data_IF_649880707761
#
_entry.id   IF_649880707761
#
_cell.length_a   1.000
_cell.length_b   1.000
_cell.length_c   1.000
_cell.angle_alpha   90.00
_cell.angle_beta   90.00
_cell.angle_gamma   90.00
#
_symmetry.space_group_name_H-M   'P 1'
#
loop_
_entity.id
_entity.type
_entity.pdbx_description
1 polymer ?
#
# COMPACT_ATOMS: atom_id res chain seq x y z
N UNK A 1 -15.09 15.53 -36.60
CA UNK A 1 -13.82 14.56 -36.64
C UNK A 1 -12.62 14.89 -37.45
N UNK A 2 -11.31 15.36 -37.11
CA UNK A 2 -10.33 15.20 -37.99
C UNK A 2 -10.14 14.22 -38.47
N UNK A 3 -9.53 13.90 -39.81
CA UNK A 3 -9.01 12.84 -40.84
C UNK A 3 -7.67 13.08 -41.14
N UNK A 4 -6.92 12.38 -40.66
CA UNK A 4 -5.38 12.13 -40.95
C UNK A 4 -5.25 10.77 -42.00
N UNK A 5 -4.28 11.46 -42.96
CA UNK A 5 -4.66 10.71 -44.56
C UNK A 5 -2.71 10.83 -44.49
N UNK A 6 -2.33 9.19 -44.97
CA UNK A 6 -0.93 9.13 -45.31
C UNK A 6 -1.03 8.66 -46.55
N UNK A 7 -0.30 9.37 -47.21
CA UNK A 7 0.40 8.71 -48.65
C UNK A 7 1.57 7.75 -48.44
N UNK A 8 1.32 6.74 -48.91
CA UNK A 8 2.41 5.21 -48.12
C UNK A 8 2.32 4.69 -50.20
N UNK A 9 3.15 3.96 -50.41
CA UNK A 9 2.83 3.08 -51.58
C UNK A 9 2.11 1.65 -51.28
N UNK A 10 2.22 0.87 -51.79
CA UNK A 10 0.86 -0.34 -51.74
C UNK A 10 1.83 -1.16 -51.02
N UNK A 11 3.18 -1.02 -51.28
CA UNK A 11 3.85 -2.09 -50.97
C UNK A 11 4.22 -2.44 -49.53
N UNK A 12 4.78 -0.66 -48.89
CA UNK A 12 4.54 -0.08 -47.70
C UNK A 12 3.48 -0.38 -46.63
N UNK A 13 2.38 -0.42 -47.68
CA UNK A 13 0.50 -0.56 -47.07
C UNK A 13 1.00 -1.67 -46.31
N UNK A 14 1.08 -2.78 -46.99
CA UNK A 14 0.90 -4.08 -46.68
C UNK A 14 2.20 -4.59 -45.67
N UNK A 15 3.49 -4.24 -45.61
CA UNK A 15 4.31 -4.12 -44.51
C UNK A 15 4.14 -3.84 -43.48
N UNK A 16 3.14 -2.51 -43.49
CA UNK A 16 2.81 -2.26 -42.12
C UNK A 16 1.73 -2.64 -41.65
N UNK A 17 0.75 -3.09 -42.34
CA UNK A 17 -0.22 -4.32 -41.77
C UNK A 17 0.07 -5.29 -41.16
N UNK A 18 1.29 -5.52 -41.65
CA UNK A 18 1.68 -7.12 -41.15
C UNK A 18 2.66 -6.28 -39.58
N UNK A 19 3.13 -5.87 -39.78
CA UNK A 19 3.80 -5.28 -38.36
C UNK A 19 2.73 -4.88 -37.77
N UNK A 20 1.46 -4.58 -37.96
CA UNK A 20 0.43 -4.14 -36.71
C UNK A 20 0.01 -5.60 -36.50
N UNK A 21 -0.33 -6.70 -37.12
CA UNK A 21 -0.67 -7.93 -36.99
C UNK A 21 0.17 -8.15 -35.54
N UNK A 22 1.71 -8.39 -35.74
CA UNK A 22 2.55 -8.74 -35.29
C UNK A 22 2.30 -7.52 -33.65
N UNK A 23 2.06 -6.76 -33.18
CA UNK A 23 1.81 -5.49 -32.17
C UNK A 23 0.37 -5.54 -31.47
N UNK A 24 -0.53 -6.24 -32.62
CA UNK A 24 -1.61 -6.48 -31.99
C UNK A 24 -2.29 -7.63 -32.55
N UNK A 25 -1.77 -9.02 -31.99
CA UNK A 25 -2.23 -10.38 -32.52
C UNK A 25 -3.51 -10.91 -31.88
N UNK A 26 -4.39 -10.13 -30.80
CA UNK A 26 -5.71 -10.78 -30.55
C UNK A 26 -6.84 -9.72 -31.11
N UNK A 27 -6.43 -8.91 -31.93
CA UNK A 27 -7.22 -8.32 -32.67
C UNK A 27 -7.77 -8.32 -33.56
N UNK A 28 -9.17 -9.13 -33.65
CA UNK A 28 -9.63 -10.04 -35.10
C UNK A 28 -9.98 -8.84 -36.32
N UNK A 29 -9.43 -9.35 -37.33
CA UNK A 29 -10.75 -8.22 -38.55
C UNK A 29 -9.34 -6.85 -38.58
N UNK A 30 -7.90 -7.15 -38.05
CA UNK A 30 -6.70 -5.89 -37.92
C UNK A 30 -7.15 -5.64 -39.58
N UNK A 31 -7.56 -3.84 -39.82
CA UNK A 31 -6.58 -2.98 -40.80
C UNK A 31 -5.70 -2.23 -40.44
N UNK A 32 -5.16 -1.38 -41.57
CA UNK A 32 -3.86 -0.97 -41.19
C UNK A 32 -4.55 0.64 -40.43
N UNK A 33 -5.98 1.02 -40.93
CA UNK A 33 -7.14 2.31 -39.65
C UNK A 33 -6.89 1.88 -38.45
N UNK A 34 -7.37 0.52 -38.55
CA UNK A 34 -7.77 0.52 -36.73
C UNK A 34 -6.38 -0.04 -36.32
N UNK A 35 -5.48 -0.43 -36.52
CA UNK A 35 -4.06 -0.51 -36.05
C UNK A 35 -3.39 0.75 -35.50
N UNK A 36 -3.62 2.07 -36.17
CA UNK A 36 -3.01 3.12 -36.53
C UNK A 36 -4.03 3.87 -35.71
N UNK A 37 -5.44 3.59 -35.31
CA UNK A 37 -6.17 4.37 -34.26
C UNK A 37 -5.82 3.61 -32.82
N UNK A 38 -5.24 2.69 -32.62
CA UNK A 38 -4.59 1.42 -31.49
C UNK A 38 -3.29 2.32 -31.30
N UNK A 39 -2.58 2.35 -31.96
CA UNK A 39 -1.55 3.17 -31.43
C UNK A 39 -1.96 4.41 -31.23
N UNK A 40 -2.26 5.38 -32.37
CA UNK A 40 -2.51 6.41 -31.82
C UNK A 40 -3.16 6.92 -29.99
N UNK A 41 -3.86 6.16 -30.26
CA UNK A 41 -4.65 5.82 -28.39
C UNK A 41 -3.56 5.21 -27.32
N UNK A 42 -2.61 4.94 -28.09
CA UNK A 42 -1.78 3.94 -27.27
C UNK A 42 -0.77 5.30 -26.39
N UNK A 43 -0.27 5.97 -27.75
CA UNK A 43 1.10 7.18 -27.65
C UNK A 43 -0.14 8.22 -26.97
N UNK A 44 -1.54 8.56 -26.87
CA UNK A 44 -2.14 9.56 -26.22
C UNK A 44 -2.50 9.18 -24.65
N UNK A 45 -2.46 7.69 -24.49
CA UNK A 45 -2.32 7.61 -23.28
C UNK A 45 -1.35 7.41 -22.26
N UNK A 46 -0.01 7.50 -23.39
CA UNK A 46 1.49 7.59 -22.30
C UNK A 46 1.74 8.55 -21.98
N UNK A 47 1.18 9.90 -23.05
CA UNK A 47 1.14 10.93 -22.98
C UNK A 47 0.23 12.09 -21.90
N UNK A 48 -0.91 11.06 -21.32
CA UNK A 48 -1.61 11.26 -20.26
C UNK A 48 -1.07 11.08 -18.55
N UNK A 49 -0.21 9.70 -18.93
CA UNK A 49 0.64 9.23 -17.54
C UNK A 49 1.49 10.16 -16.72
N UNK A 50 1.58 10.99 -16.83
CA UNK A 50 2.87 12.03 -15.95
C UNK A 50 1.66 12.81 -15.18
N UNK A 51 0.75 12.73 -15.25
CA UNK A 51 -0.04 13.46 -14.03
C UNK A 51 -1.49 12.78 -13.67
N UNK A 52 -0.99 11.58 -13.80
CA UNK A 52 -2.07 10.31 -12.60
C UNK A 52 -0.79 10.24 -11.19
N UNK A 53 -0.28 10.91 -11.27
CA UNK A 53 -0.28 10.99 -9.52
C UNK A 53 -2.10 10.86 -8.96
N UNK A 54 -2.34 9.69 -8.65
CA UNK A 54 -3.14 9.23 -7.55
C UNK A 54 -3.30 10.61 -6.66
N UNK A 55 -3.40 11.49 -6.90
CA UNK A 55 -3.37 12.19 -5.49
C UNK A 55 -4.35 11.18 -4.58
N UNK A 56 -4.22 10.13 -3.80
CA UNK A 56 -5.02 9.61 -3.13
C UNK A 56 -5.31 11.17 -2.02
N UNK A 57 -6.41 12.31 -1.76
CA UNK A 57 -6.66 12.77 -0.90
C UNK A 57 -6.39 11.68 0.48
N UNK A 58 -5.46 12.83 1.20
CA UNK A 58 -5.36 12.49 2.34
C UNK A 58 -6.68 11.94 3.12
N UNK A 59 -7.48 11.26 3.27
CA UNK A 59 -8.76 10.87 3.44
C UNK A 59 -7.99 9.80 4.46
N UNK A 60 -8.05 10.26 5.98
CA UNK A 60 -7.60 9.56 6.80
C UNK A 60 -8.64 8.20 7.26
N UNK A 61 -9.22 8.33 6.62
CA UNK A 61 -10.34 6.87 6.55
C UNK A 61 -9.93 5.46 6.22
N UNK A 62 -9.86 4.68 6.80
CA UNK A 62 -9.08 3.50 7.06
C UNK A 62 -10.37 2.58 5.06
N UNK A 63 -9.65 2.51 4.48
CA UNK A 63 -9.96 1.49 3.02
C UNK A 63 -9.70 -0.30 2.90
N UNK A 64 -11.02 -0.42 2.98
CA UNK A 64 -11.19 -2.27 3.44
C UNK A 64 -10.57 -2.56 1.62
N UNK A 65 -9.22 -2.87 2.04
CA UNK A 65 -9.12 -3.74 0.84
C UNK A 65 -8.81 -5.45 1.21
N UNK A 66 -8.88 -6.68 0.10
CA UNK A 66 -9.01 -7.71 0.21
C UNK A 66 -7.58 -8.09 -0.55
N UNK A 67 -6.85 -9.38 0.37
CA UNK A 67 -5.54 -9.46 -0.25
C UNK A 67 -5.48 -10.88 0.12
N UNK A 68 -4.66 -11.79 -1.07
CA UNK A 68 -5.04 -13.18 -1.00
C UNK A 68 -3.37 -13.24 -0.15
N UNK A 69 -3.31 -14.45 0.25
CA UNK A 69 -2.37 -14.79 1.23
C UNK A 69 -2.20 -16.34 1.31
N UNK A 70 -1.11 -16.60 1.12
CA UNK A 70 -0.81 -18.22 1.05
C UNK A 70 -0.90 -18.61 2.43
N UNK A 71 -1.07 -19.70 2.82
CA UNK A 71 -1.48 -20.75 4.08
C UNK A 71 -0.13 -20.27 4.95
N UNK A 72 1.71 -20.35 4.11
CA UNK A 72 2.57 -19.93 4.93
C UNK A 72 2.52 -18.70 5.43
N UNK A 73 1.95 -17.73 4.61
CA UNK A 73 2.32 -16.09 5.05
C UNK A 73 1.10 -16.22 6.45
N UNK A 74 -0.09 -16.18 6.03
CA UNK A 74 -0.85 -16.04 7.21
C UNK A 74 -0.47 -16.91 8.34
N UNK A 75 0.21 -17.91 8.56
CA UNK A 75 0.81 -18.53 9.99
C UNK A 75 1.94 -17.41 10.59
N UNK A 76 2.68 -17.23 9.31
CA UNK A 76 3.62 -16.20 9.71
C UNK A 76 3.47 -14.85 10.50
N UNK A 77 2.14 -14.52 9.65
CA UNK A 77 1.99 -13.02 10.23
C UNK A 77 1.41 -12.99 11.26
N UNK A 78 0.73 -13.80 11.70
CA UNK A 78 -0.11 -14.35 13.06
C UNK A 78 0.58 -14.57 14.09
N UNK A 79 1.98 -15.51 14.06
CA UNK A 79 3.16 -15.75 14.86
C UNK A 79 3.46 -14.24 14.90
N UNK A 80 4.07 -13.71 14.25
CA UNK A 80 4.09 -12.12 14.44
C UNK A 80 3.40 -11.08 15.29
N UNK A 81 2.24 -10.85 14.97
CA UNK A 81 0.98 -10.44 15.73
C UNK A 81 1.23 -10.46 17.08
N UNK A 82 1.24 -12.41 17.51
CA UNK A 82 0.86 -12.40 18.71
C UNK A 82 1.80 -12.27 19.59
N UNK A 83 3.43 -12.19 18.88
CA UNK A 83 4.84 -11.73 19.61
C UNK A 83 4.59 -9.60 20.12
N UNK A 84 4.01 -9.46 19.18
CA UNK A 84 3.81 -7.84 19.30
C UNK A 84 2.55 -7.63 19.71
N UNK A 85 1.92 -8.64 20.34
CA UNK A 85 0.79 -7.83 21.13
C UNK A 85 -0.18 -7.40 20.08
N UNK A 86 -0.24 -7.63 18.84
CA UNK A 86 -1.10 -7.33 18.02
C UNK A 86 -2.32 -7.53 17.23
N UNK A 87 -3.07 -7.08 16.49
CA UNK A 87 -4.38 -8.09 15.64
C UNK A 87 -3.62 -7.86 14.29
N UNK A 88 -4.32 -9.21 13.64
CA UNK A 88 -3.53 -9.33 12.76
C UNK A 88 -3.28 -8.23 11.12
N UNK A 89 -4.36 -7.55 11.03
CA UNK A 89 -5.11 -6.21 10.65
C UNK A 89 -3.78 -5.59 10.74
N UNK A 90 -3.73 -4.96 12.18
CA UNK A 90 -2.51 -4.29 12.96
C UNK A 90 -1.11 -4.40 11.77
N UNK A 91 -0.58 -5.99 12.26
CA UNK A 91 0.55 -6.62 12.02
C UNK A 91 0.34 -6.26 10.63
N UNK A 92 -0.55 -6.32 9.43
CA UNK A 92 -0.50 -6.56 8.04
C UNK A 92 0.07 -5.14 7.48
N UNK A 93 -0.40 -4.51 8.46
CA UNK A 93 -0.60 -2.74 7.88
C UNK A 93 0.13 -2.11 8.40
N UNK A 94 1.05 -2.40 9.28
CA UNK A 94 2.39 -2.43 10.00
C UNK A 94 3.81 -2.33 8.60
N UNK A 95 3.59 -3.52 8.31
CA UNK A 95 4.17 -4.43 7.19
C UNK A 95 3.87 -3.27 6.01
N UNK A 96 3.03 -3.50 5.64
CA UNK A 96 2.67 -2.58 4.21
C UNK A 96 3.72 -0.99 3.91
N UNK A 97 2.76 -0.71 5.69
CA UNK A 97 3.52 0.69 5.75
C UNK A 97 5.17 0.69 5.85
N UNK A 98 5.90 -0.08 6.57
CA UNK A 98 6.73 -0.16 7.37
C UNK A 98 7.80 -0.86 5.86
N UNK A 99 7.43 -1.51 4.58
CA UNK A 99 7.51 -1.55 3.20
C UNK A 99 8.01 -0.51 2.17
N UNK A 100 6.79 0.40 2.28
CA UNK A 100 6.91 1.41 1.56
C UNK A 100 7.28 2.98 2.06
N UNK A 101 7.40 2.83 3.04
CA UNK A 101 8.40 4.24 3.86
C UNK A 101 9.84 3.76 4.32
N UNK A 102 10.16 2.81 3.55
CA UNK A 102 11.61 2.38 3.45
C UNK A 102 12.77 3.17 4.66
N UNK A 103 11.91 3.38 5.64
CA UNK A 103 12.54 3.88 6.77
C UNK A 103 12.85 2.76 7.28
N UNK A 104 13.58 2.10 8.62
CA UNK A 104 14.13 1.45 8.88
C UNK A 104 13.58 1.24 10.62
N UNK A 105 12.57 1.01 10.56
CA UNK A 105 11.49 1.22 12.00
C UNK A 105 12.11 -0.29 12.82
N UNK A 106 12.17 0.29 14.40
CA UNK A 106 12.43 -0.66 15.50
C UNK A 106 12.96 -2.29 14.86
N UNK A 107 13.72 -2.75 15.53
CA UNK A 107 14.06 -4.42 15.51
C UNK A 107 13.34 -4.70 16.36
N UNK A 108 12.81 -6.09 15.79
CA UNK A 108 12.24 -6.54 17.46
C UNK A 108 12.34 -6.63 18.42
N UNK A 109 13.92 -6.50 18.93
CA UNK A 109 14.32 -6.64 20.42
C UNK A 109 14.10 -5.15 21.06
N UNK A 110 14.20 -3.90 19.80
CA UNK A 110 14.01 -2.55 20.70
C UNK A 110 11.96 -2.17 21.17
N UNK A 111 11.48 -2.93 20.17
CA UNK A 111 10.06 -3.15 20.16
C UNK A 111 9.75 -3.87 21.46
N UNK A 112 10.09 -5.29 21.17
CA UNK A 112 10.30 -5.58 23.41
C UNK A 112 10.55 -5.11 24.64
N UNK A 113 11.75 -4.21 24.21
CA UNK A 113 12.07 -3.15 25.41
C UNK A 113 10.95 -2.01 25.42
N UNK A 114 10.18 -1.65 24.58
CA UNK A 114 9.61 -0.99 24.78
C UNK A 114 8.05 -1.64 25.66
N UNK A 115 7.74 -2.80 25.32
CA UNK A 115 6.65 -3.23 25.34
C UNK A 115 6.59 -3.90 26.98
N UNK A 116 8.03 -4.12 27.26
CA UNK A 116 8.31 -3.77 28.77
C UNK A 116 8.34 -2.87 29.33
N UNK A 117 8.73 -1.66 29.06
CA UNK A 117 8.84 -0.32 29.51
C UNK A 117 7.54 -0.09 29.57
N UNK A 118 6.38 -0.01 28.87
CA UNK A 118 4.97 0.10 29.07
C UNK A 118 4.46 -0.73 30.58
N UNK A 119 4.91 -2.60 30.64
CA UNK A 119 4.17 -2.86 31.43
C UNK A 119 4.78 -2.86 32.47
N UNK A 120 5.84 -2.28 32.99
CA UNK A 120 6.52 -1.40 33.85
C UNK A 120 5.72 -0.15 34.52
N UNK A 121 5.47 0.77 33.36
CA UNK A 121 4.54 2.24 33.80
C UNK A 121 3.26 1.96 34.15
N UNK A 122 2.28 0.87 33.25
CA UNK A 122 0.72 0.38 33.42
C UNK A 122 1.08 -0.46 35.49
N UNK A 123 2.11 -1.25 36.10
CA UNK A 123 2.57 -1.69 37.22
C UNK A 123 2.31 -0.26 38.27
N UNK A 124 3.14 0.51 37.83
CA UNK A 124 3.53 2.32 38.89
C UNK A 124 2.11 2.67 38.74
N UNK A 125 1.12 2.53 37.41
CA UNK A 125 0.06 3.45 37.30
C UNK A 125 -0.91 3.02 38.47
N UNK A 126 -1.17 1.57 38.30
CA UNK A 126 -1.89 0.92 39.24
C UNK A 126 -1.83 1.14 40.76
N UNK A 127 -0.59 1.13 40.87
CA UNK A 127 0.23 1.25 42.08
C UNK A 127 -0.48 2.68 43.11
N UNK A 128 -0.12 3.98 41.86
CA UNK A 128 -0.64 4.91 42.52
C UNK A 128 -2.18 4.93 42.41
N UNK A 129 -3.18 4.70 41.43
CA UNK A 129 -4.01 4.42 41.32
C UNK A 129 -4.87 4.28 43.20
N UNK A 130 -4.64 2.86 43.64
CA UNK A 130 -4.82 1.90 44.67
C UNK A 130 -3.85 3.20 45.94
N UNK A 131 -2.64 3.69 45.78
CA UNK A 131 -2.50 4.68 46.83
C UNK A 131 -3.70 6.09 46.85
N UNK A 132 -3.63 6.62 45.57
CA UNK A 132 -4.67 7.67 45.65
C UNK A 132 -6.14 7.29 46.02
N UNK A 133 -6.49 5.92 45.76
CA UNK A 133 -8.31 5.49 46.16
C UNK A 133 -7.53 5.32 47.32
N UNK A 134 -7.56 4.14 48.20
CA UNK A 134 -7.21 4.04 49.52
C UNK A 134 -7.03 5.03 50.54
N UNK A 135 -5.92 6.44 50.26
CA UNK A 135 -6.23 7.26 51.23
C UNK A 135 -6.83 7.72 51.10
N UNK A 136 -8.02 8.29 50.23
CA UNK A 136 -8.67 9.48 49.70
C UNK A 136 -7.85 10.72 49.31
N UNK A 137 -7.13 10.48 49.27
CA UNK A 137 -5.82 11.90 48.49
C UNK A 137 -5.52 12.36 50.20
N UNK A 138 -5.31 11.90 50.89
CA UNK A 138 -4.64 12.53 51.85
C UNK A 138 -3.13 11.78 51.59
N UNK A 139 -2.75 13.20 51.32
CA UNK A 139 -0.96 13.36 50.97
C UNK A 139 -0.67 13.61 52.76
N UNK A 140 -0.24 12.19 53.25
CA UNK A 140 0.87 12.82 54.64
C UNK A 140 1.92 13.34 54.47
N UNK A 141 1.85 14.67 54.87
CA UNK A 141 2.67 15.88 55.14
C UNK A 141 3.24 14.81 55.98
N UNK A 142 4.80 14.31 55.50
CA UNK A 142 5.83 14.39 56.48
C UNK A 142 5.97 15.44 57.16
N UNK A 143 5.92 16.39 57.73
CA UNK A 143 5.91 17.21 58.85
C UNK A 143 4.71 17.85 59.87
N UNK A 144 4.31 16.94 60.70
CA UNK A 144 3.28 17.39 61.88
C UNK A 144 1.26 17.21 61.49
#
# INVERSE_FOLDING_TARGET
MKKVQFRIEESQHDDLLDCLKTLYPDEPGLTVAKGMKLLANALLKSKVKNEDVNVSKDNDDFIKTTMYLTGKQRTLIEKAAHRHGWNLSRECRYRIQTTLENELDFFDQELLVMNRCRNAIDKIGRNFHYIIVNDNARVLDKDG
#
